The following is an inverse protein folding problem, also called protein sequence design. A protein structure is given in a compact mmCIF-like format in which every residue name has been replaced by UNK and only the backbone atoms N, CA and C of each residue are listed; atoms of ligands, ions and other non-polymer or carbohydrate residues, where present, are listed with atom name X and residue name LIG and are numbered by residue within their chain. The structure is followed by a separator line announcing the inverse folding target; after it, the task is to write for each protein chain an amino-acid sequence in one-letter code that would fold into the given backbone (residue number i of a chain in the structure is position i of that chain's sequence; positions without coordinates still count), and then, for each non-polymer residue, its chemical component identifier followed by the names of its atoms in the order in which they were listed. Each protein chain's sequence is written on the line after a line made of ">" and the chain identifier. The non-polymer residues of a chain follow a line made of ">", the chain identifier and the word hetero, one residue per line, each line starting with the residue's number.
data_IF_354215459513
#
_entry.id   IF_354215459513
#
_cell.length_a   1.000
_cell.length_b   1.000
_cell.length_c   1.000
_cell.angle_alpha   90.00
_cell.angle_beta   90.00
_cell.angle_gamma   90.00
#
_symmetry.space_group_name_H-M   'P 1'
#
loop_
_entity.id
_entity.type
_entity.pdbx_description
1 polymer ?
#
# COMPACT_ATOMS: atom_id res chain seq x y z
N UNK A 1 40.39 37.06 58.73
CA UNK A 1 39.18 36.48 58.06
C UNK A 1 39.71 35.21 58.02
N UNK A 2 39.15 34.17 58.20
CA UNK A 2 38.97 32.99 57.97
C UNK A 2 38.85 32.29 56.55
N UNK A 3 40.17 31.56 55.46
CA UNK A 3 40.30 31.34 54.33
C UNK A 3 38.90 29.90 54.29
N UNK A 4 38.75 29.18 55.45
CA UNK A 4 37.87 28.23 55.36
C UNK A 4 36.71 28.32 55.15
N UNK A 5 35.62 29.68 54.73
CA UNK A 5 34.42 30.08 54.44
C UNK A 5 34.27 30.23 53.40
N UNK A 6 35.43 30.56 52.61
CA UNK A 6 35.40 31.16 50.60
C UNK A 6 35.19 29.44 50.10
N UNK A 7 36.39 28.64 50.70
CA UNK A 7 36.95 27.55 50.11
C UNK A 7 35.01 26.34 49.87
N UNK A 8 34.69 26.54 51.03
CA UNK A 8 33.36 25.89 51.15
C UNK A 8 32.08 26.10 50.92
N UNK A 9 32.07 28.04 50.64
CA UNK A 9 31.14 28.22 49.16
C UNK A 9 31.70 27.72 48.02
N UNK A 10 32.52 27.72 47.44
CA UNK A 10 32.99 27.36 46.23
C UNK A 10 32.65 25.62 45.95
N UNK A 11 32.76 24.95 46.72
CA UNK A 11 32.62 23.74 46.72
C UNK A 11 31.32 23.60 46.88
N UNK A 12 30.16 24.00 47.27
CA UNK A 12 28.51 23.73 47.22
C UNK A 12 28.42 24.53 46.13
N UNK A 13 28.98 25.80 45.55
CA UNK A 13 27.98 26.19 43.84
C UNK A 13 28.70 25.12 43.04
N UNK A 14 29.93 24.72 42.79
CA UNK A 14 30.54 23.53 41.98
C UNK A 14 29.39 22.50 41.63
N UNK A 15 29.18 21.95 42.85
CA UNK A 15 28.20 20.66 43.15
C UNK A 15 26.79 21.13 42.59
N UNK A 16 26.17 21.88 43.05
CA UNK A 16 25.00 22.52 42.44
C UNK A 16 24.43 22.47 41.08
N UNK A 17 25.87 23.00 40.13
CA UNK A 17 25.99 23.27 38.69
C UNK A 17 26.39 21.91 38.14
N UNK A 18 26.89 21.40 38.49
CA UNK A 18 27.22 19.91 38.55
C UNK A 18 26.03 19.18 38.58
N UNK A 19 25.49 18.88 39.70
CA UNK A 19 23.74 18.20 39.78
C UNK A 19 22.75 18.89 38.96
N UNK A 20 22.97 20.00 38.48
CA UNK A 20 21.78 20.58 37.50
C UNK A 20 22.42 20.65 36.06
N UNK A 21 23.28 20.22 35.99
CA UNK A 21 24.05 20.28 34.23
C UNK A 21 24.11 18.44 33.98
N UNK A 22 24.37 17.57 35.18
CA UNK A 22 24.08 16.15 34.83
C UNK A 22 22.68 15.71 34.79
N UNK A 23 21.55 16.67 35.45
CA UNK A 23 20.06 16.27 35.43
C UNK A 23 19.69 16.89 33.81
N UNK A 24 20.31 18.23 33.65
CA UNK A 24 19.49 18.18 32.32
C UNK A 24 20.21 17.21 30.95
N UNK A 25 21.25 17.48 31.17
CA UNK A 25 22.35 16.17 30.46
C UNK A 25 21.14 14.59 30.06
N UNK A 26 21.15 14.31 30.86
CA UNK A 26 20.58 12.96 31.35
C UNK A 26 18.96 12.94 30.60
N UNK A 27 18.16 14.17 30.49
CA UNK A 27 16.94 14.42 30.79
C UNK A 27 16.65 14.72 28.89
N UNK A 28 18.00 15.38 28.34
CA UNK A 28 18.49 15.52 27.14
C UNK A 28 18.68 14.28 26.54
N UNK A 29 19.68 12.96 27.02
CA UNK A 29 19.71 11.91 26.71
C UNK A 29 18.56 10.64 26.77
N UNK A 30 18.01 10.77 27.85
CA UNK A 30 16.79 10.39 27.98
C UNK A 30 15.31 10.79 26.83
N UNK A 31 15.32 11.80 26.30
CA UNK A 31 14.66 12.32 25.57
C UNK A 31 14.79 11.37 23.78
N UNK A 32 15.91 11.62 23.66
CA UNK A 32 16.91 10.79 22.38
C UNK A 32 16.80 9.46 22.53
N UNK A 33 17.11 8.71 23.29
CA UNK A 33 17.07 7.23 23.22
C UNK A 33 15.22 7.07 23.23
N UNK A 34 14.37 7.82 24.21
CA UNK A 34 13.05 7.55 23.75
C UNK A 34 12.24 7.53 22.06
N UNK A 35 12.97 8.59 21.58
CA UNK A 35 12.65 8.94 20.30
C UNK A 35 13.07 7.82 19.43
N UNK A 36 14.75 7.46 19.18
CA UNK A 36 15.34 6.57 18.96
C UNK A 36 14.62 5.14 18.81
N UNK A 37 13.93 4.73 20.22
CA UNK A 37 13.98 3.78 20.43
C UNK A 37 11.96 3.49 19.68
N UNK A 38 11.46 4.54 19.75
CA UNK A 38 10.17 4.38 18.71
C UNK A 38 10.67 4.40 17.24
N UNK A 39 11.54 4.96 16.54
CA UNK A 39 12.20 4.97 15.50
C UNK A 39 12.36 4.07 15.29
N UNK A 40 13.50 3.22 15.88
CA UNK A 40 14.07 1.45 15.44
C UNK A 40 12.57 0.55 15.82
N UNK A 41 11.65 0.82 17.09
CA UNK A 41 10.67 0.21 17.02
C UNK A 41 9.67 0.51 15.65
N UNK A 42 9.19 1.68 14.39
CA UNK A 42 8.45 1.97 13.44
C UNK A 42 9.12 1.08 12.74
N UNK A 43 10.47 1.47 12.76
CA UNK A 43 11.43 0.44 11.55
C UNK A 43 11.11 -0.60 11.44
N UNK A 44 11.27 -1.28 12.63
CA UNK A 44 10.83 -2.54 12.96
C UNK A 44 9.78 -3.46 12.42
N UNK A 45 8.40 -2.79 12.58
CA UNK A 45 7.13 -2.91 12.34
C UNK A 45 7.32 -3.06 10.79
N UNK A 46 7.82 -1.61 10.27
CA UNK A 46 7.23 -1.54 9.07
C UNK A 46 8.44 -2.85 8.43
N UNK A 47 9.55 -3.63 8.60
CA UNK A 47 10.16 -4.13 7.87
C UNK A 47 9.42 -5.61 7.75
N UNK A 48 8.93 -6.06 9.32
CA UNK A 48 8.02 -6.90 9.18
C UNK A 48 6.78 -7.13 8.74
N UNK A 49 6.33 -5.83 8.25
CA UNK A 49 5.23 -5.77 7.59
C UNK A 49 5.41 -6.01 6.24
N UNK A 50 6.41 -5.33 6.01
CA UNK A 50 6.95 -5.77 4.20
C UNK A 50 7.40 -7.06 4.13
N UNK A 51 8.09 -7.97 4.71
CA UNK A 51 8.05 -8.97 4.79
C UNK A 51 6.96 -10.07 4.93
N UNK A 52 6.32 -10.08 5.19
CA UNK A 52 5.05 -10.49 5.38
C UNK A 52 4.52 -10.59 3.98
N UNK A 53 3.91 -8.87 3.56
CA UNK A 53 3.58 -8.83 2.04
C UNK A 53 4.28 -9.16 1.31
N UNK A 54 5.53 -9.37 0.93
CA UNK A 54 6.64 -9.99 -0.03
C UNK A 54 5.84 -11.24 -0.08
N UNK A 55 5.96 -11.88 0.88
CA UNK A 55 5.39 -13.54 1.41
C UNK A 55 4.33 -14.06 0.41
N UNK A 56 3.27 -13.25 0.93
CA UNK A 56 2.21 -13.11 0.36
C UNK A 56 1.93 -12.88 -1.03
N UNK A 57 2.62 -12.23 -1.58
CA UNK A 57 2.43 -11.54 -3.55
C UNK A 57 3.49 -12.20 -3.83
N UNK A 58 4.66 -13.24 -3.45
CA UNK A 58 5.33 -14.06 -3.69
C UNK A 58 4.86 -15.92 -4.13
N UNK A 59 4.36 -15.48 -2.73
CA UNK A 59 3.28 -17.01 -3.03
C UNK A 59 1.84 -16.55 -4.15
N UNK A 60 1.38 -15.87 -4.11
CA UNK A 60 0.51 -15.07 -5.03
C UNK A 60 1.02 -15.27 -6.48
N UNK A 61 2.51 -15.02 -6.81
CA UNK A 61 3.23 -15.41 -7.92
C UNK A 61 3.31 -17.02 -8.61
N UNK A 62 3.44 -17.14 -7.73
CA UNK A 62 3.89 -18.91 -7.56
C UNK A 62 1.97 -19.56 -7.96
N UNK A 63 1.66 -19.40 -7.34
CA UNK A 63 0.40 -19.69 -7.39
C UNK A 63 -0.33 -19.38 -8.96
N UNK A 64 -0.23 -18.31 -9.61
CA UNK A 64 -0.70 -17.83 -10.61
C UNK A 64 0.15 -18.22 -11.99
N UNK A 65 1.51 -18.74 -11.33
CA UNK A 65 2.08 -19.89 -12.51
C UNK A 65 1.69 -21.24 -13.05
N UNK A 66 0.71 -21.57 -11.40
CA UNK A 66 0.21 -22.84 -11.53
C UNK A 66 -1.25 -22.84 -11.84
N UNK A 67 -2.13 -21.73 -12.62
CA UNK A 67 -3.36 -21.50 -13.00
C UNK A 67 -3.15 -21.88 -14.20
N UNK A 68 -3.68 -22.91 -14.78
CA UNK A 68 -4.21 -23.57 -16.23
C UNK A 68 -5.12 -22.69 -16.88
N UNK A 69 -4.60 -22.33 -17.66
CA UNK A 69 -6.12 -21.60 -18.20
C UNK A 69 -6.80 -22.56 -18.81
N UNK A 70 -8.26 -22.65 -19.17
CA UNK A 70 -9.43 -23.61 -19.94
C UNK A 70 -9.77 -22.80 -20.84
N UNK A 71 -9.41 -23.86 -22.11
CA UNK A 71 -10.22 -22.64 -23.28
C UNK A 71 -10.97 -22.41 -23.62
N UNK A 72 -12.37 -22.84 -22.66
CA UNK A 72 -13.92 -22.46 -22.57
C UNK A 72 -13.83 -21.23 -20.85
N UNK A 73 -14.97 -20.70 -21.34
CA UNK A 73 -15.16 -19.53 -20.28
C UNK A 73 -15.98 -19.38 -19.60
N UNK A 74 -15.61 -20.31 -18.31
CA UNK A 74 -16.15 -20.69 -16.87
C UNK A 74 -16.87 -19.03 -16.60
N UNK A 75 -17.82 -19.52 -16.15
CA UNK A 75 -18.71 -18.10 -15.22
C UNK A 75 -18.49 -18.20 -13.92
N UNK A 76 -17.73 -18.69 -13.48
CA UNK A 76 -16.59 -18.46 -12.17
C UNK A 76 -15.34 -18.79 -12.54
N UNK A 77 -14.18 -17.61 -12.45
CA UNK A 77 -13.01 -17.92 -12.46
C UNK A 77 -12.41 -18.40 -11.38
N UNK A 78 -12.16 -19.76 -10.88
CA UNK A 78 -11.99 -20.62 -10.21
C UNK A 78 -10.71 -20.11 -9.30
N UNK A 79 -9.67 -19.60 -9.48
CA UNK A 79 -8.26 -18.70 -9.22
C UNK A 79 -8.16 -17.95 -9.15
N UNK A 80 -9.45 -16.64 -9.16
CA UNK A 80 -10.00 -15.51 -8.56
C UNK A 80 -10.25 -15.53 -7.46
N UNK A 81 -10.86 -16.25 -6.48
CA UNK A 81 -11.25 -16.23 -5.14
C UNK A 81 -9.75 -16.13 -4.40
N UNK A 82 -9.04 -17.31 -4.53
CA UNK A 82 -7.64 -16.90 -4.07
C UNK A 82 -6.59 -16.19 -4.17
N UNK A 83 -6.70 -15.61 -5.57
CA UNK A 83 -5.54 -14.48 -5.80
C UNK A 83 -6.07 -13.64 -5.25
N UNK A 84 -7.55 -12.94 -5.10
CA UNK A 84 -8.30 -11.51 -4.27
C UNK A 84 -7.89 -12.08 -2.69
N UNK A 85 -8.08 -13.19 -2.14
CA UNK A 85 -7.81 -13.32 -0.63
C UNK A 85 -6.18 -12.93 -0.32
N UNK A 86 -5.33 -13.60 -1.23
CA UNK A 86 -4.09 -13.18 -1.17
C UNK A 86 -3.11 -11.64 -0.90
N UNK A 87 -4.21 -11.22 -2.38
CA UNK A 87 -4.26 -9.72 -2.49
C UNK A 87 -4.40 -8.80 -1.34
N UNK A 88 -5.20 -9.27 -0.83
CA UNK A 88 -5.81 -9.03 0.57
C UNK A 88 -5.35 -8.88 1.27
N UNK A 89 -4.15 -10.41 1.79
CA UNK A 89 -3.46 -10.43 3.03
C UNK A 89 -2.17 -9.63 2.52
N UNK A 90 -1.64 -9.08 1.31
CA UNK A 90 -0.52 -8.40 1.25
C UNK A 90 -1.17 -7.16 1.29
N UNK A 91 -2.19 -6.57 0.93
CA UNK A 91 -2.71 -5.40 0.95
C UNK A 91 -2.66 -5.09 2.95
N UNK A 92 -3.13 -5.90 3.42
CA UNK A 92 -3.37 -5.36 4.74
C UNK A 92 -2.14 -5.59 6.13
N UNK A 93 -0.89 -6.44 5.11
CA UNK A 93 0.04 -5.77 5.84
C UNK A 93 0.83 -4.66 5.65
N UNK A 94 0.84 -4.12 4.45
CA UNK A 94 1.36 -3.27 3.56
C UNK A 94 0.54 -1.95 4.16
N UNK A 95 -0.67 -2.42 4.71
CA UNK A 95 -1.07 -0.61 5.48
C UNK A 95 -0.58 -0.58 6.58
N UNK A 96 0.05 -2.07 7.57
CA UNK A 96 0.89 -1.44 8.64
C UNK A 96 2.47 -0.70 8.91
N UNK A 97 2.98 -0.60 7.19
CA UNK A 97 4.18 -0.18 7.35
C UNK A 97 4.01 1.58 7.44
N UNK A 98 5.05 2.03 8.40
CA UNK A 98 4.77 3.55 8.09
C UNK A 98 5.51 4.69 7.39
N UNK A 99 4.91 5.62 6.94
CA UNK A 99 4.95 6.28 5.73
C UNK A 99 4.78 6.36 4.81
N UNK A 100 4.27 7.01 3.59
CA UNK A 100 3.73 7.39 2.74
C UNK A 100 4.06 7.16 1.25
N UNK A 101 5.67 7.03 1.22
CA UNK A 101 6.29 6.44 -0.15
C UNK A 101 6.47 5.68 -0.93
N UNK A 102 6.03 4.21 0.07
CA UNK A 102 5.59 3.06 0.01
C UNK A 102 3.96 2.63 -0.59
N UNK A 103 3.38 3.33 -0.04
CA UNK A 103 2.11 3.06 -0.10
C UNK A 103 1.71 3.43 -1.36
N UNK A 104 1.78 4.75 -1.85
CA UNK A 104 1.63 6.00 -2.73
C UNK A 104 2.12 5.52 -4.14
N UNK A 105 3.57 4.06 -3.91
CA UNK A 105 3.91 3.49 -5.15
C UNK A 105 3.58 2.26 -5.21
N UNK A 106 2.63 1.21 -4.33
CA UNK A 106 2.06 0.19 -4.71
C UNK A 106 0.55 0.27 -4.94
N UNK A 107 0.24 1.96 -4.41
CA UNK A 107 -1.76 1.94 -4.65
C UNK A 107 -1.93 1.62 -6.26
N UNK A 108 -1.06 1.92 -7.25
CA UNK A 108 -1.60 1.59 -8.75
C UNK A 108 -1.07 -0.07 -9.06
N UNK A 109 -0.46 -0.34 -9.07
CA UNK A 109 -0.46 -1.89 -9.20
C UNK A 109 -1.23 -2.63 -8.65
N UNK A 110 -1.52 -2.45 -7.33
CA UNK A 110 -2.33 -2.69 -6.24
C UNK A 110 -3.91 -2.76 -6.93
N UNK A 111 -4.19 -1.69 -7.10
CA UNK A 111 -5.75 -0.92 -7.95
C UNK A 111 -5.53 -1.49 -9.57
N UNK A 112 -5.03 -1.79 -9.96
CA UNK A 112 -4.61 -2.68 -11.13
C UNK A 112 -4.84 -3.92 -11.22
N UNK A 113 -4.60 -4.12 -9.85
CA UNK A 113 -4.68 -6.02 -10.35
C UNK A 113 -5.62 -6.08 -9.74
N UNK A 114 -6.18 -5.40 -8.85
CA UNK A 114 -8.05 -5.79 -8.37
C UNK A 114 -9.13 -5.70 -10.25
N UNK A 115 -8.66 -4.96 -10.08
CA UNK A 115 -8.84 -4.27 -11.70
C UNK A 115 -8.51 -5.23 -12.79
N UNK A 116 -8.66 -6.67 -12.85
CA UNK A 116 -7.86 -7.36 -13.71
C UNK A 116 -8.41 -7.89 -14.81
N UNK A 117 -9.86 -7.86 -14.36
CA UNK A 117 -11.17 -7.93 -15.84
C UNK A 117 -11.03 -6.97 -16.56
N UNK A 118 -10.38 -5.84 -16.60
CA UNK A 118 -10.19 -4.88 -17.58
C UNK A 118 -8.56 -5.39 -18.44
N UNK A 119 -7.98 -6.65 -18.39
CA UNK A 119 -7.01 -7.26 -18.85
C UNK A 119 -7.43 -7.87 -20.27
N UNK A 120 -8.50 -8.37 -20.13
CA UNK A 120 -9.38 -8.81 -21.61
C UNK A 120 -10.56 -9.83 -21.25
N UNK A 121 -10.77 -10.12 -22.28
CA UNK A 121 -12.59 -11.20 -22.35
C UNK A 121 -11.57 -12.67 -21.34
N UNK A 122 -10.62 -12.87 -21.91
CA UNK A 122 -10.22 -14.54 -21.51
C UNK A 122 -9.02 -14.37 -20.71
N UNK A 123 -9.47 -15.34 -19.89
CA UNK A 123 -8.89 -15.79 -18.60
C UNK A 123 -7.01 -15.71 -18.74
N UNK A 124 -6.77 -16.08 -19.71
CA UNK A 124 -5.32 -15.69 -19.74
C UNK A 124 -4.58 -14.78 -19.71
N UNK A 125 -5.37 -13.26 -19.98
CA UNK A 125 -5.73 -12.30 -20.24
C UNK A 125 -5.55 -11.45 -18.67
N UNK A 126 -6.28 -12.06 -18.01
CA UNK A 126 -6.65 -11.37 -16.76
C UNK A 126 -5.45 -12.20 -15.63
N UNK A 127 -5.29 -13.38 -15.81
CA UNK A 127 -3.87 -13.92 -14.96
C UNK A 127 -2.93 -13.22 -15.03
N UNK A 128 -2.52 -13.44 -16.89
CA UNK A 128 -1.14 -12.32 -17.09
C UNK A 128 -1.44 -10.82 -16.53
N UNK A 129 -2.37 -10.01 -16.90
CA UNK A 129 -2.29 -8.75 -16.06
C UNK A 129 -2.22 -8.63 -14.33
N UNK A 130 -2.92 -9.62 -13.69
CA UNK A 130 -2.03 -9.81 -12.18
C UNK A 130 -0.86 -9.91 -12.31
N UNK A 131 -0.17 -10.75 -12.53
CA UNK A 131 1.04 -11.11 -12.37
C UNK A 131 2.11 -9.80 -13.06
N UNK A 132 1.98 -9.17 -13.87
CA UNK A 132 2.77 -7.97 -13.85
C UNK A 132 2.63 -6.93 -13.15
N UNK A 133 1.03 -6.72 -12.35
CA UNK A 133 1.27 -5.87 -11.19
C UNK A 133 1.81 -6.80 -10.27
N UNK A 134 1.77 -7.99 -9.60
CA UNK A 134 2.22 -8.67 -8.35
C UNK A 134 3.61 -8.41 -8.92
N UNK A 135 4.62 -8.75 -10.00
CA UNK A 135 5.68 -8.52 -10.52
C UNK A 135 6.46 -7.15 -10.05
N UNK A 136 5.41 -6.10 -10.44
CA UNK A 136 5.88 -4.45 -10.17
C UNK A 136 6.11 -4.33 -8.55
N UNK A 137 4.72 -4.78 -7.79
CA UNK A 137 4.61 -4.60 -6.25
C UNK A 137 5.63 -5.95 -5.48
N UNK A 138 6.10 -6.80 -6.21
CA UNK A 138 6.95 -7.74 -5.21
C UNK A 138 8.84 -6.61 -5.57
N UNK A 139 8.96 -6.12 -6.77
CA UNK A 139 9.96 -5.35 -6.85
C UNK A 139 10.55 -4.16 -6.69
N UNK A 140 9.07 -3.31 -6.43
CA UNK A 140 9.09 -2.14 -5.01
C UNK A 140 9.25 -2.80 -3.49
N UNK A 141 8.51 -3.86 -3.26
CA UNK A 141 8.65 -4.43 -1.99
C UNK A 141 10.50 -4.84 -1.32
N UNK A 142 10.80 -5.37 -2.61
CA UNK A 142 12.20 -6.30 -2.26
C UNK A 142 13.32 -4.92 -2.08
N UNK A 143 13.00 -3.48 -2.65
CA UNK A 143 13.85 -2.30 -2.53
C UNK A 143 13.49 -1.65 -1.26
N UNK A 144 12.23 -1.62 -1.12
CA UNK A 144 11.88 -1.44 0.44
C UNK A 144 12.68 -1.66 1.32
N UNK A 145 12.61 -3.26 1.35
CA UNK A 145 12.97 -4.35 2.43
C UNK A 145 14.62 -4.08 2.24
N UNK A 146 15.39 -3.64 1.20
CA UNK A 146 16.84 -3.06 1.28
C UNK A 146 16.98 -1.91 1.70
N UNK A 147 16.17 -1.30 1.92
CA UNK A 147 16.15 0.10 2.16
C UNK A 147 16.90 1.12 1.39
N UNK A 148 16.96 1.21 -0.02
CA UNK A 148 17.53 1.49 -1.03
C UNK A 148 16.52 3.16 -0.84
N UNK A 149 17.28 3.87 -1.25
CA UNK A 149 16.37 5.39 -0.72
C UNK A 149 15.23 5.92 -2.21
N UNK A 150 15.85 5.34 -3.46
CA UNK A 150 15.66 5.64 -4.95
C UNK A 150 14.23 4.43 -4.95
N UNK A 151 13.00 4.37 -5.02
CA UNK A 151 12.19 3.46 -4.84
C UNK A 151 11.76 3.31 -6.73
N UNK A 152 11.65 2.22 -7.31
CA UNK A 152 11.90 1.97 -8.50
C UNK A 152 10.73 2.54 -8.91
N UNK A 153 10.79 3.28 -10.30
CA UNK A 153 9.50 3.82 -11.27
C UNK A 153 8.68 2.60 -11.41
N UNK A 154 7.36 2.62 -11.86
CA UNK A 154 6.28 1.90 -12.44
C UNK A 154 7.12 1.20 -13.53
N UNK A 155 7.04 -0.15 -13.55
CA UNK A 155 7.18 -0.79 -15.02
C UNK A 155 6.59 -0.30 -16.12
N UNK A 156 6.98 -0.10 -16.95
CA UNK A 156 6.22 0.27 -18.44
C UNK A 156 5.29 -0.71 -18.91
N UNK A 157 5.01 -2.01 -18.54
CA UNK A 157 3.63 -3.24 -18.13
C UNK A 157 2.59 -2.37 -17.01
N UNK A 158 3.09 -1.43 -15.88
CA UNK A 158 1.99 -1.22 -15.48
C UNK A 158 1.30 -0.05 -15.64
N UNK A 159 2.41 0.51 -16.61
CA UNK A 159 2.16 2.16 -17.26
C UNK A 159 1.24 1.98 -18.51
N UNK A 160 1.72 0.54 -19.08
CA UNK A 160 0.39 0.81 -20.31
C UNK A 160 -0.87 -0.19 -19.91
N UNK A 161 -0.56 -0.90 -18.30
CA UNK A 161 -2.07 -1.37 -17.94
C UNK A 161 -3.02 -0.33 -17.61
N UNK A 162 -2.43 0.50 -16.95
CA UNK A 162 -3.33 2.29 -16.44
C UNK A 162 -3.68 2.86 -17.42
N UNK A 163 -3.38 2.75 -18.83
CA UNK A 163 -3.48 3.62 -19.86
C UNK A 163 -4.91 2.55 -20.55
N UNK A 164 -4.54 1.25 -20.23
CA UNK A 164 -5.76 0.48 -21.24
C UNK A 164 -7.02 0.09 -19.94
N UNK A 165 -6.92 0.06 -18.77
CA UNK A 165 -7.94 0.46 -17.67
C UNK A 165 -8.46 1.62 -17.95
N UNK A 166 -7.62 2.91 -17.71
CA UNK A 166 -8.71 4.12 -18.24
C UNK A 166 -9.12 4.55 -19.48
N UNK A 167 -8.86 3.54 -20.44
CA UNK A 167 -9.35 3.91 -21.84
C UNK A 167 -10.99 3.12 -21.84
N UNK A 168 -10.69 1.56 -21.23
CA UNK A 168 -11.94 0.97 -20.89
C UNK A 168 -13.28 1.24 -19.64
N UNK A 169 -12.01 1.86 -19.34
CA UNK A 169 -13.50 2.30 -18.00
C UNK A 169 -14.11 3.87 -18.51
N UNK A 170 -13.58 4.68 -19.57
CA UNK A 170 -14.33 5.44 -19.98
C UNK A 170 -15.54 4.80 -21.35
N UNK A 171 -14.87 4.20 -21.77
CA UNK A 171 -15.64 3.01 -23.02
C UNK A 171 -16.96 2.62 -22.07
N UNK A 172 -16.87 1.99 -20.45
CA UNK A 172 -17.83 1.58 -20.24
C UNK A 172 -18.56 2.66 -19.84
N UNK A 173 -18.34 3.24 -19.00
CA UNK A 173 -18.81 4.83 -18.82
C UNK A 173 -19.24 5.79 -19.96
N UNK A 174 -19.19 5.55 -21.30
CA UNK A 174 -20.06 5.74 -22.25
C UNK A 174 -20.98 5.08 -22.75
N UNK A 175 -20.68 4.02 -22.68
CA UNK A 175 -21.87 2.92 -23.01
C UNK A 175 -22.59 2.89 -22.17
N UNK A 176 -22.81 3.28 -20.53
CA UNK A 176 -23.81 2.91 -19.56
C UNK A 176 -24.49 4.20 -19.60
N UNK A 177 -24.07 5.71 -20.24
CA UNK A 177 -24.81 6.65 -20.19
C UNK A 177 -25.79 6.89 -22.12
N UNK A 178 -24.87 5.98 -22.85
CA UNK A 178 -26.12 5.56 -23.86
C UNK A 178 -27.40 4.61 -23.67
N UNK A 179 -27.33 3.73 -22.75
CA UNK A 179 -28.15 2.53 -22.43
C UNK A 179 -29.17 3.63 -21.21
N UNK A 180 -28.64 4.71 -20.71
CA UNK A 180 -29.49 5.25 -19.54
C UNK A 180 -30.16 6.53 -20.88
N UNK A 181 -29.66 6.66 -21.43
CA UNK A 181 -30.46 8.12 -22.90
C UNK A 181 -31.53 6.81 -23.28
N UNK A 182 -31.11 5.73 -23.85
CA UNK A 182 -31.73 5.02 -24.73
C UNK A 182 -33.27 4.67 -23.41
N UNK A 183 -33.15 3.83 -22.29
CA UNK A 183 -33.89 3.83 -21.37
C UNK A 183 -34.81 4.91 -20.77
N UNK A 184 -34.65 6.38 -20.85
CA UNK A 184 -35.38 7.53 -21.01
C UNK A 184 -35.93 7.76 -22.13
N UNK A 185 -35.50 7.44 -23.27
CA UNK A 185 -36.52 7.82 -24.61
C UNK A 185 -37.44 6.55 -24.89
N UNK A 186 -36.89 5.82 -24.26
CA UNK A 186 -37.60 4.57 -24.32
C UNK A 186 -39.32 4.58 -23.69
N UNK A 187 -39.03 5.77 -22.29
CA UNK A 187 -40.26 5.41 -21.40
C UNK A 187 -41.36 6.14 -22.06
N UNK A 188 -42.50 5.56 -22.09
CA UNK A 188 -43.63 6.73 -22.59
C UNK A 188 -43.98 7.53 -21.86
N UNK A 189 -44.20 8.76 -22.69
CA UNK A 189 -44.34 10.42 -22.16
C UNK A 189 -45.52 10.47 -21.15
N UNK A 190 -46.62 9.20 -21.69
CA UNK A 190 -47.81 9.29 -21.13
C UNK A 190 -47.99 8.04 -19.89
N UNK A 191 -46.83 7.61 -19.33
CA UNK A 191 -46.95 7.03 -18.12
C UNK A 191 -47.26 7.58 -16.93
N UNK A 192 -48.57 7.76 -16.62
CA UNK A 192 -49.16 8.63 -15.53
C UNK A 192 -49.30 7.61 -14.23
N UNK A 193 -48.49 7.55 -13.07
CA UNK A 193 -48.86 6.94 -11.99
C UNK A 193 -50.22 6.07 -11.79
N UNK A 194 -51.41 6.97 -12.34
CA UNK A 194 -52.95 6.29 -12.43
C UNK A 194 -52.91 5.33 -13.18
N UNK A 195 -52.21 4.65 -14.07
CA UNK A 195 -52.72 3.75 -14.67
C UNK A 195 -51.81 2.44 -14.12
N UNK A 196 -51.81 1.94 -12.94
CA UNK A 196 -51.22 0.48 -12.05
C UNK A 196 -52.17 0.10 -11.66
N UNK A 197 -52.56 -1.26 -12.11
CA UNK A 197 -53.60 -2.04 -11.40
C UNK A 197 -53.48 -2.15 -9.82
#
# INVERSE_FOLDING_TARGET
>A
MNPDIVTALVGFGGAVVGAAASTGTAWVTLRRQSQDAKEARRYEIGRLAAEEALSELMQLQQFLETVVVPSETPTDDPWEREALDRLRRASLSMARIPGKALPDRIQVPLDLAKAYRYGGPRHALRVRWMRFMVEDMITVLLEYVRQEDDMPPLSSQVQESQRTYARRREEERRRYERLEREAFEDRDPDFTPDDAP
#
